data_IF_905429157857
#
_entry.id   IF_905429157857
#
_cell.length_a   1.000
_cell.length_b   1.000
_cell.length_c   1.000
_cell.angle_alpha   90.00
_cell.angle_beta   90.00
_cell.angle_gamma   90.00
#
_symmetry.space_group_name_H-M   'P 1'
#
loop_
_entity.id
_entity.type
_entity.pdbx_description
1 polymer ?
#
# COMPACT_ATOMS: atom_id res chain seq x y z
N UNK A 1 -28.91 62.12 -0.30
CA UNK A 1 -29.28 60.60 0.44
C UNK A 1 -30.16 59.76 -0.48
N UNK A 2 -29.07 58.95 -1.10
CA UNK A 2 -28.38 57.95 -0.68
C UNK A 2 -29.87 56.79 -1.26
N UNK A 3 -29.42 55.44 -1.92
CA UNK A 3 -28.30 54.98 -2.54
C UNK A 3 -28.85 54.00 -3.52
N UNK A 4 -28.09 53.41 -4.77
CA UNK A 4 -28.25 52.39 -5.72
C UNK A 4 -27.76 51.23 -5.10
N UNK A 5 -28.81 50.06 -5.18
CA UNK A 5 -28.89 48.69 -4.93
C UNK A 5 -28.79 48.14 -5.89
N UNK A 6 -27.77 47.24 -7.04
CA UNK A 6 -27.85 46.24 -7.74
C UNK A 6 -27.12 45.03 -7.12
N UNK A 7 -28.11 44.06 -6.49
CA UNK A 7 -27.52 42.87 -6.29
C UNK A 7 -28.16 41.85 -6.94
N UNK A 8 -27.80 41.27 -7.83
CA UNK A 8 -27.63 40.05 -8.78
C UNK A 8 -26.93 39.10 -8.11
N UNK A 9 -27.32 38.49 -7.21
CA UNK A 9 -26.34 37.30 -6.49
C UNK A 9 -26.75 35.66 -7.46
N UNK A 10 -25.72 35.65 -8.14
CA UNK A 10 -25.27 34.24 -9.11
C UNK A 10 -25.70 33.36 -8.21
N UNK A 11 -26.62 32.50 -8.19
CA UNK A 11 -26.45 31.13 -8.02
C UNK A 11 -25.12 30.75 -8.60
N UNK A 12 -24.07 30.65 -7.35
CA UNK A 12 -23.01 29.68 -7.45
C UNK A 12 -23.23 28.10 -7.14
N UNK A 13 -23.70 27.79 -7.77
CA UNK A 13 -23.88 26.17 -7.79
C UNK A 13 -22.57 25.52 -7.59
N UNK A 14 -22.09 25.38 -6.30
CA UNK A 14 -20.93 24.90 -5.51
C UNK A 14 -20.91 23.68 -6.40
N UNK A 15 -19.97 23.70 -7.65
CA UNK A 15 -19.93 22.00 -7.83
C UNK A 15 -18.87 21.63 -6.70
N UNK A 16 -19.58 20.64 -6.24
CA UNK A 16 -19.00 19.14 -5.51
C UNK A 16 -18.18 18.98 -6.03
N UNK A 17 -17.06 19.35 -5.99
CA UNK A 17 -15.42 18.14 -6.08
C UNK A 17 -15.65 17.22 -5.61
N UNK A 18 -15.78 16.14 -6.13
CA UNK A 18 -16.02 14.88 -5.62
C UNK A 18 -15.14 14.33 -4.48
N UNK A 19 -15.45 14.68 -3.67
CA UNK A 19 -14.92 14.22 -2.41
C UNK A 19 -14.12 13.12 -3.21
N UNK A 20 -12.52 12.79 -2.24
CA UNK A 20 -11.96 11.55 -2.72
C UNK A 20 -12.54 10.69 -1.43
N UNK A 21 -13.57 9.75 -2.07
CA UNK A 21 -14.31 9.02 -1.22
C UNK A 21 -13.43 7.71 -1.32
N UNK A 22 -12.31 7.39 -0.51
CA UNK A 22 -11.65 6.34 -0.31
C UNK A 22 -12.54 4.95 0.13
N UNK A 23 -13.48 4.63 -1.19
CA UNK A 23 -14.06 3.66 -1.10
C UNK A 23 -13.42 2.26 -1.02
N UNK A 24 -13.06 1.30 -0.18
CA UNK A 24 -12.52 -0.07 -0.46
C UNK A 24 -13.22 -0.90 -0.13
N UNK A 25 -13.65 -1.64 -1.14
CA UNK A 25 -14.44 -3.18 -0.79
C UNK A 25 -13.94 -4.18 -0.37
N UNK A 26 -14.28 -4.98 0.77
CA UNK A 26 -13.53 -6.19 1.10
C UNK A 26 -13.53 -7.19 0.18
N UNK A 27 -12.83 -7.86 0.08
CA UNK A 27 -12.37 -8.86 -1.58
C UNK A 27 -13.20 -8.55 -2.36
N UNK A 28 -13.09 -7.37 -3.30
CA UNK A 28 -13.67 -7.14 -4.50
C UNK A 28 -12.32 -6.81 -5.33
N UNK A 29 -11.43 -7.81 -6.03
CA UNK A 29 -10.37 -7.53 -7.21
C UNK A 29 -10.70 -6.90 -8.03
N UNK A 30 -12.19 -7.48 -8.49
CA UNK A 30 -12.45 -6.78 -9.86
C UNK A 30 -12.83 -5.29 -9.73
N UNK A 31 -13.57 -4.46 -8.54
CA UNK A 31 -13.58 -3.65 -8.08
C UNK A 31 -12.04 -2.17 -7.78
N UNK A 32 -11.20 -3.06 -7.73
CA UNK A 32 -9.70 -2.48 -7.08
C UNK A 32 -8.96 -2.35 -8.66
N UNK A 33 -9.61 -3.47 -9.46
CA UNK A 33 -9.02 -3.31 -10.79
C UNK A 33 -9.56 -2.53 -11.75
N UNK A 34 -10.86 -1.93 -11.05
CA UNK A 34 -10.83 -0.80 -12.39
C UNK A 34 -9.84 0.56 -13.01
N UNK A 35 -9.42 0.69 -13.88
CA UNK A 35 -9.10 1.34 -14.72
C UNK A 35 -8.77 2.71 -15.14
N UNK A 36 -8.09 3.53 -14.20
CA UNK A 36 -8.68 4.70 -14.04
C UNK A 36 -8.08 5.42 -15.89
N UNK A 37 -8.87 5.67 -16.71
CA UNK A 37 -8.92 6.52 -17.86
C UNK A 37 -7.70 6.35 -19.05
N UNK A 38 -8.30 6.29 -19.98
CA UNK A 38 -7.34 6.45 -20.78
C UNK A 38 -6.56 8.11 -20.96
N UNK A 39 -5.08 7.76 -20.67
CA UNK A 39 -4.08 8.60 -21.11
C UNK A 39 -4.07 9.16 -22.63
N UNK A 40 -3.95 9.68 -23.28
CA UNK A 40 -3.77 10.23 -24.88
C UNK A 40 -2.50 9.30 -24.87
N UNK A 41 -2.96 8.41 -25.99
CA UNK A 41 -1.86 7.59 -26.59
C UNK A 41 -1.73 5.98 -25.44
N UNK A 42 -2.77 4.85 -25.85
CA UNK A 42 -2.75 3.23 -25.53
C UNK A 42 -2.49 3.16 -24.12
N UNK A 43 -1.83 3.72 -23.40
CA UNK A 43 -1.38 3.70 -22.03
C UNK A 43 -2.71 3.90 -20.89
N UNK A 44 -2.85 2.01 -20.29
CA UNK A 44 -3.85 2.04 -19.30
C UNK A 44 -3.30 2.35 -18.15
N UNK A 45 -3.15 2.97 -16.68
CA UNK A 45 -2.52 3.38 -15.36
C UNK A 45 -4.18 2.74 -14.45
N UNK A 46 -3.06 1.33 -13.93
CA UNK A 46 -4.03 0.39 -13.02
C UNK A 46 -4.50 2.19 -11.58
N UNK A 47 -5.60 2.31 -11.09
CA UNK A 47 -5.84 2.80 -9.58
C UNK A 47 -4.80 2.86 -8.39
N UNK A 48 -4.74 1.85 -8.19
CA UNK A 48 -3.61 1.42 -7.39
C UNK A 48 -2.82 0.74 -8.06
N UNK A 49 -0.98 0.91 -7.07
CA UNK A 49 -0.07 -0.12 -7.12
C UNK A 49 0.11 -1.33 -6.47
N UNK A 50 0.79 -2.37 -7.01
CA UNK A 50 0.91 -3.95 -6.85
C UNK A 50 1.52 -3.72 -5.26
N UNK A 51 1.75 -4.84 -4.80
CA UNK A 51 2.37 -4.88 -3.29
C UNK A 51 4.08 -5.70 -3.71
N UNK A 52 4.75 -5.39 -4.52
CA UNK A 52 5.86 -5.96 -5.12
C UNK A 52 6.76 -4.65 -4.91
N UNK A 53 7.60 -5.31 -4.02
CA UNK A 53 8.76 -4.05 -3.19
C UNK A 53 9.87 -4.23 -4.60
N UNK A 54 10.39 -3.38 -5.04
CA UNK A 54 11.79 -3.13 -6.14
C UNK A 54 12.29 -1.81 -5.25
N UNK A 55 13.80 -2.72 -5.09
CA UNK A 55 14.74 -1.65 -4.41
C UNK A 55 15.65 -1.68 -5.59
N UNK A 56 16.07 -2.54 -6.27
CA UNK A 56 17.10 -2.40 -7.17
C UNK A 56 16.92 -1.41 -8.27
N UNK A 57 18.23 -0.76 -8.54
CA UNK A 57 17.94 -0.11 -9.55
C UNK A 57 18.26 0.15 -10.83
N UNK A 58 19.19 -1.02 -10.99
CA UNK A 58 19.28 -0.77 -12.34
C UNK A 58 18.60 -1.90 -13.20
N UNK A 59 18.40 -2.60 -14.06
CA UNK A 59 17.97 -4.00 -14.89
C UNK A 59 19.46 -3.88 -15.73
N UNK A 60 19.96 -5.31 -15.77
CA UNK A 60 21.00 -5.55 -17.04
C UNK A 60 21.23 -4.75 -18.39
N UNK A 61 20.05 -4.58 -18.97
CA UNK A 61 20.45 -3.50 -20.11
C UNK A 61 21.14 -2.41 -19.60
N UNK A 62 19.83 -1.55 -18.72
CA UNK A 62 20.62 -0.32 -18.14
C UNK A 62 21.68 -0.08 -16.87
N UNK A 63 22.31 -1.35 -16.44
CA UNK A 63 23.27 -0.88 -15.66
C UNK A 63 24.65 0.15 -16.28
N UNK A 64 24.53 -0.55 -17.33
CA UNK A 64 25.86 -0.01 -17.73
C UNK A 64 25.89 2.14 -18.20
N UNK A 65 24.84 2.01 -19.23
CA UNK A 65 25.32 3.21 -19.09
C UNK A 65 24.90 4.52 -17.86
N UNK A 66 23.88 3.70 -17.04
CA UNK A 66 23.21 4.51 -16.07
C UNK A 66 24.62 4.80 -15.18
N UNK A 67 25.08 3.65 -14.30
CA UNK A 67 26.30 3.62 -13.77
C UNK A 67 27.50 4.36 -13.90
N UNK A 68 27.92 4.62 -15.51
CA UNK A 68 28.65 5.21 -16.25
C UNK A 68 28.39 7.06 -16.54
N UNK A 69 27.22 6.77 -15.95
CA UNK A 69 26.76 8.61 -16.26
C UNK A 69 26.86 8.71 -14.63
N UNK A 70 26.75 8.00 -13.79
CA UNK A 70 26.60 8.26 -11.91
C UNK A 70 28.97 8.36 -11.79
N UNK A 71 29.31 7.66 -12.18
CA UNK A 71 30.69 7.51 -12.18
C UNK A 71 31.13 9.02 -13.04
N UNK A 72 30.69 9.65 -14.34
CA UNK A 72 31.15 10.51 -14.64
C UNK A 72 30.77 11.33 -14.67
N UNK A 73 29.46 11.91 -13.50
CA UNK A 73 28.42 12.97 -13.20
C UNK A 73 30.02 13.30 -11.62
N UNK A 74 30.35 12.81 -11.25
CA UNK A 74 32.29 13.12 -10.39
C UNK A 74 33.02 14.07 -11.32
N UNK A 75 33.15 15.17 -10.85
CA UNK A 75 33.89 16.10 -11.48
C UNK A 75 35.65 15.72 -11.65
N UNK A 76 35.93 14.96 -10.57
CA UNK A 76 37.33 13.90 -10.68
C UNK A 76 37.47 13.11 -11.81
N UNK A 77 36.70 12.38 -11.85
CA UNK A 77 36.44 11.34 -13.40
C UNK A 77 36.52 12.15 -14.61
N UNK A 78 35.96 13.05 -14.71
CA UNK A 78 36.00 14.10 -15.58
C UNK A 78 37.40 14.72 -16.15
N UNK A 79 37.60 15.23 -14.65
CA UNK A 79 38.93 15.61 -15.03
C UNK A 79 39.95 14.80 -15.66
N UNK A 80 39.89 13.86 -15.28
CA UNK A 80 41.00 12.42 -15.63
C UNK A 80 40.60 12.51 -17.26
N UNK A 81 39.75 12.19 -17.55
CA UNK A 81 39.46 11.85 -18.85
C UNK A 81 39.54 13.17 -19.79
N UNK A 82 39.46 14.30 -19.16
CA UNK A 82 40.00 15.45 -19.69
C UNK A 82 41.70 15.62 -19.52
N UNK A 83 42.26 15.40 -19.04
CA UNK A 83 43.62 15.44 -18.90
C UNK A 83 44.33 14.15 -20.02
N UNK A 84 43.48 13.08 -20.10
CA UNK A 84 43.93 11.71 -21.00
C UNK A 84 43.88 12.78 -22.25
N UNK A 85 42.97 12.71 -22.63
CA UNK A 85 42.06 13.88 -23.80
C UNK A 85 43.42 14.42 -24.55
N UNK A 86 44.10 15.33 -23.07
CA UNK A 86 45.17 16.28 -23.48
C UNK A 86 46.40 15.64 -24.18
N UNK A 87 46.36 14.64 -22.95
CA UNK A 87 47.93 13.41 -23.45
C UNK A 87 47.83 12.47 -25.05
N UNK A 88 46.51 12.89 -25.86
CA UNK A 88 46.28 11.97 -26.80
C UNK A 88 47.25 12.98 -28.31
N UNK A 89 47.52 14.30 -28.01
CA UNK A 89 48.23 15.13 -28.98
C UNK A 89 49.93 14.91 -28.33
N UNK A 90 50.56 14.37 -29.66
CA UNK A 90 51.81 13.85 -29.26
C UNK A 90 52.84 15.49 -28.75
N UNK A 91 52.19 16.29 -29.38
CA UNK A 91 52.77 17.39 -29.04
C UNK A 91 52.56 18.13 -27.71
N UNK A 92 51.75 17.55 -27.31
CA UNK A 92 52.16 18.21 -25.71
C UNK A 92 51.85 17.36 -24.67
N UNK A 93 52.70 15.85 -24.90
CA UNK A 93 52.61 14.70 -24.10
C UNK A 93 53.54 14.39 -23.77
N UNK A 94 53.91 14.75 -22.44
CA UNK A 94 54.72 13.93 -21.84
C UNK A 94 54.94 12.13 -21.50
N UNK A 95 53.95 11.91 -21.66
CA UNK A 95 53.81 10.55 -21.00
C UNK A 95 52.26 9.72 -21.82
N UNK A 96 53.20 8.81 -21.88
CA UNK A 96 52.47 8.19 -23.02
C UNK A 96 50.42 7.23 -22.62
N UNK A 97 49.92 7.64 -23.07
CA UNK A 97 48.30 8.00 -22.97
C UNK A 97 47.50 6.28 -22.45
N UNK A 98 48.54 5.37 -22.72
CA UNK A 98 47.60 4.33 -21.79
C UNK A 98 48.19 4.53 -20.50
N UNK A 99 49.30 5.14 -20.14
CA UNK A 99 50.00 5.19 -18.29
C UNK A 99 48.65 5.51 -17.57
N UNK A 100 47.77 6.37 -18.07
CA UNK A 100 47.00 7.33 -17.19
C UNK A 100 45.54 6.64 -17.35
N UNK A 101 45.67 6.49 -18.31
CA UNK A 101 44.25 5.82 -18.69
C UNK A 101 43.88 4.54 -18.10
N UNK A 102 44.86 3.59 -18.03
CA UNK A 102 44.52 1.95 -17.64
C UNK A 102 44.48 2.05 -16.38
N UNK A 103 45.34 3.17 -15.24
CA UNK A 103 44.71 3.16 -14.14
C UNK A 103 43.25 3.72 -13.60
N UNK A 104 42.71 4.69 -14.47
CA UNK A 104 41.43 5.21 -14.56
C UNK A 104 40.43 3.73 -14.57
N UNK A 105 40.79 3.47 -15.41
CA UNK A 105 39.90 2.50 -16.83
C UNK A 105 39.63 1.24 -15.43
N UNK A 106 40.76 0.47 -14.93
CA UNK A 106 40.91 -0.22 -14.04
C UNK A 106 40.19 0.08 -12.39
N UNK A 107 40.43 1.61 -12.11
CA UNK A 107 39.73 2.28 -11.44
C UNK A 107 37.87 2.08 -11.33
N UNK A 108 37.60 2.74 -11.91
CA UNK A 108 36.31 2.85 -13.21
C UNK A 108 35.46 1.57 -12.81
N UNK A 109 36.02 0.30 -12.95
CA UNK A 109 35.87 -1.18 -13.39
C UNK A 109 35.72 -1.29 -12.15
N UNK A 110 36.59 -1.53 -11.08
CA UNK A 110 36.46 -1.88 -9.35
C UNK A 110 35.34 -1.46 -8.78
N UNK A 111 34.94 0.19 -9.28
CA UNK A 111 33.53 0.65 -8.60
C UNK A 111 32.66 0.00 -9.29
N UNK A 112 32.60 -0.02 -10.43
CA UNK A 112 31.16 -0.27 -11.26
C UNK A 112 30.90 -2.08 -11.02
N UNK A 113 31.92 -2.92 -10.81
CA UNK A 113 31.93 -4.17 -10.02
C UNK A 113 31.41 -4.60 -8.72
N UNK A 114 31.34 -3.60 -7.74
CA UNK A 114 31.28 -3.45 -6.95
C UNK A 114 29.70 -2.59 -6.87
N UNK A 115 29.18 -1.43 -7.63
CA UNK A 115 28.19 -1.34 -7.87
C UNK A 115 27.12 -2.33 -8.19
N UNK A 116 27.57 -3.31 -9.32
CA UNK A 116 26.93 -4.28 -9.53
C UNK A 116 26.30 -5.47 -8.52
N UNK A 117 27.31 -5.85 -7.33
CA UNK A 117 27.47 -7.23 -6.58
C UNK A 117 26.43 -6.63 -5.93
N UNK A 118 26.58 -5.14 -5.42
CA UNK A 118 25.48 -4.53 -4.02
C UNK A 118 24.24 -4.84 -5.11
N UNK A 119 24.06 -4.55 -6.56
CA UNK A 119 22.66 -4.49 -6.79
C UNK A 119 22.08 -6.05 -7.29
N UNK A 120 22.86 -6.72 -7.67
CA UNK A 120 22.52 -8.09 -7.36
C UNK A 120 21.75 -8.41 -6.22
N UNK A 121 22.74 -8.46 -5.08
CA UNK A 121 22.10 -8.57 -3.86
C UNK A 121 21.06 -7.83 -3.53
N UNK A 122 20.66 -6.98 -4.02
CA UNK A 122 19.08 -6.09 -3.73
C UNK A 122 18.44 -6.84 -4.46
N UNK A 123 18.28 -7.30 -5.85
CA UNK A 123 17.48 -7.81 -6.46
C UNK A 123 17.42 -9.37 -5.62
N UNK A 124 18.19 -9.97 -5.03
CA UNK A 124 17.88 -11.26 -4.63
C UNK A 124 17.24 -10.89 -2.79
N UNK A 125 17.21 -9.73 -2.54
CA UNK A 125 16.31 -9.38 -1.38
C UNK A 125 15.19 -9.35 -1.71
N UNK A 126 14.98 -8.74 -2.76
CA UNK A 126 13.36 -7.74 -3.73
C UNK A 126 12.70 -9.28 -3.89
N UNK A 127 13.71 -10.31 -4.09
CA UNK A 127 12.72 -11.74 -4.52
C UNK A 127 12.58 -12.46 -3.50
N UNK A 128 13.32 -12.50 -2.19
CA UNK A 128 13.45 -13.14 -1.35
C UNK A 128 11.74 -12.41 -0.46
N UNK A 129 11.75 -11.18 0.25
CA UNK A 129 10.72 -10.64 -0.56
C UNK A 129 9.17 -10.73 -0.36
N UNK A 130 9.24 -10.54 -1.96
CA UNK A 130 8.10 -10.51 -2.59
C UNK A 130 7.36 -12.32 -2.60
N UNK A 131 8.65 -13.17 -2.76
CA UNK A 131 7.63 -14.28 -2.22
C UNK A 131 7.78 -14.99 -1.27
N UNK A 132 7.66 -14.11 0.09
CA UNK A 132 7.28 -14.82 0.81
C UNK A 132 5.79 -14.76 1.35
N UNK A 133 5.77 -16.11 1.93
CA UNK A 133 3.85 -16.46 1.96
C UNK A 133 3.42 -15.99 2.72
N UNK A 134 1.78 -15.30 2.48
CA UNK A 134 1.00 -15.34 3.39
C UNK A 134 -0.35 -15.50 3.41
N UNK A 135 -1.47 -15.92 4.01
CA UNK A 135 -2.63 -16.23 3.84
C UNK A 135 -3.36 -15.19 3.60
N UNK A 136 -4.47 -15.48 2.06
CA UNK A 136 -5.13 -14.48 1.75
C UNK A 136 -6.34 -14.89 1.61
N UNK A 137 -7.06 -14.42 1.93
CA UNK A 137 -9.09 -14.90 1.57
C UNK A 137 -9.44 -14.99 0.02
N UNK A 138 -9.28 -16.67 -0.30
CA UNK A 138 -9.98 -16.30 -1.84
C UNK A 138 -11.38 -17.45 -2.03
N UNK A 139 -12.31 -16.69 -2.34
CA UNK A 139 -13.53 -17.39 -2.25
C UNK A 139 -14.11 -17.28 -0.62
N UNK A 140 -13.68 -18.70 -0.80
CA UNK A 140 -14.69 -19.08 1.22
C UNK A 140 -13.35 -19.90 1.78
N UNK A 141 -12.23 -19.89 1.64
CA UNK A 141 -11.25 -20.24 2.39
C UNK A 141 -9.79 -19.44 1.63
N UNK A 142 -9.22 -19.44 2.88
CA UNK A 142 -7.63 -19.24 3.02
C UNK A 142 -6.44 -20.07 2.16
N UNK A 143 -5.60 -19.24 1.49
CA UNK A 143 -4.90 -19.99 0.55
C UNK A 143 -3.71 -18.80 0.65
N UNK A 144 -2.45 -19.88 0.90
CA UNK A 144 -1.21 -18.95 0.47
C UNK A 144 -1.10 -18.41 -0.93
N UNK A 145 -0.45 -17.65 -0.73
CA UNK A 145 -0.27 -16.18 -2.19
C UNK A 145 1.03 -15.87 -1.69
N UNK A 146 1.87 -15.30 -2.48
CA UNK A 146 2.86 -14.26 -2.56
C UNK A 146 2.73 -13.06 -2.31
N UNK A 147 3.88 -12.55 -1.20
CA UNK A 147 2.93 -11.15 -0.81
C UNK A 147 3.27 -10.41 -2.12
N UNK A 148 3.81 -10.34 -3.11
CA UNK A 148 3.66 -9.39 -4.37
C UNK A 148 2.21 -9.46 -4.83
N UNK A 149 1.64 -10.85 -4.59
CA UNK A 149 0.08 -10.86 -5.00
C UNK A 149 -0.81 -10.48 -4.04
N UNK A 150 -0.65 -9.67 -3.24
CA UNK A 150 -1.67 -8.91 -2.44
C UNK A 150 -2.07 -7.62 -2.95
N UNK A 151 -3.44 -7.61 -2.94
CA UNK A 151 -4.54 -6.53 -3.55
C UNK A 151 -4.87 -5.85 -2.77
N UNK A 152 -5.44 -4.42 -2.96
CA UNK A 152 -6.15 -3.44 -1.51
C UNK A 152 -7.24 -4.16 -1.87
N UNK A 153 -8.05 -4.24 -0.36
CA UNK A 153 -8.97 -4.74 0.14
C UNK A 153 -9.36 -6.58 -0.15
N UNK A 154 -7.56 -7.07 -0.36
CA UNK A 154 -7.92 -8.72 -0.27
C UNK A 154 -7.53 -8.65 1.57
N UNK A 155 -8.20 -9.64 2.04
CA UNK A 155 -8.72 -9.80 3.45
C UNK A 155 -7.56 -10.97 3.45
N UNK A 156 -6.29 -10.65 4.65
CA UNK A 156 -5.13 -11.54 4.73
C UNK A 156 -5.23 -11.97 6.28
N UNK A 157 -4.56 -13.14 6.80
CA UNK A 157 -4.45 -14.07 8.22
C UNK A 157 -3.24 -13.71 8.31
N UNK A 158 -3.00 -13.17 9.59
CA UNK A 158 -1.60 -13.16 9.85
C UNK A 158 -1.40 -14.08 11.26
N UNK A 159 -0.38 -14.97 10.96
CA UNK A 159 -0.01 -15.48 12.71
C UNK A 159 0.94 -15.09 13.10
N UNK A 160 1.06 -15.56 14.46
CA UNK A 160 1.95 -15.17 15.35
C UNK A 160 3.10 -15.18 15.14
N UNK A 161 3.93 -13.74 15.74
CA UNK A 161 5.45 -13.93 14.74
C UNK A 161 5.62 -13.90 13.20
N UNK A 162 4.60 -13.65 12.56
CA UNK A 162 4.45 -12.84 11.33
C UNK A 162 4.32 -11.88 10.76
N UNK A 163 5.36 -11.65 10.11
CA UNK A 163 6.22 -10.13 9.72
C UNK A 163 4.49 -9.30 8.92
N UNK A 164 4.45 -8.28 9.19
CA UNK A 164 3.31 -7.45 8.87
C UNK A 164 3.43 -7.06 7.13
N UNK A 165 2.77 -7.46 5.65
CA UNK A 165 2.90 -7.80 4.31
C UNK A 165 2.94 -6.38 3.79
N UNK A 166 2.20 -5.48 4.49
CA UNK A 166 1.47 -3.96 4.16
C UNK A 166 0.58 -3.46 4.96
N UNK A 167 0.09 -1.89 4.79
CA UNK A 167 -0.67 -1.41 5.77
C UNK A 167 -2.16 -2.50 6.03
N UNK A 168 -2.48 -2.47 7.01
CA UNK A 168 -3.78 -3.59 7.22
C UNK A 168 -4.51 -3.17 8.24
N UNK A 169 -5.92 -3.16 8.69
CA UNK A 169 -7.16 -2.53 9.35
C UNK A 169 -6.86 -4.07 10.04
N UNK A 170 -6.93 -3.75 11.31
CA UNK A 170 -7.65 -5.23 12.48
C UNK A 170 -8.51 -5.45 12.02
N UNK A 171 -9.23 -6.71 11.69
CA UNK A 171 -10.71 -6.95 11.77
C UNK A 171 -11.21 -7.82 13.00
N UNK A 172 -10.38 -9.23 13.38
CA UNK A 172 -10.39 -9.54 14.28
C UNK A 172 -9.26 -10.15 14.75
N UNK A 173 -9.27 -10.42 16.11
CA UNK A 173 -7.91 -11.64 16.55
C UNK A 173 -8.43 -12.45 17.41
N UNK A 174 -7.31 -13.66 18.07
CA UNK A 174 -7.91 -14.94 18.70
C UNK A 174 -7.84 -14.77 19.93
N UNK A 175 -7.52 -13.65 20.26
CA UNK A 175 -7.17 -13.15 21.92
C UNK A 175 -8.76 -12.50 21.77
N UNK A 176 -9.13 -12.73 23.36
CA UNK A 176 -10.51 -11.79 24.18
C UNK A 176 -9.98 -10.51 24.04
N UNK A 177 -11.11 -10.01 23.57
CA UNK A 177 -11.18 -8.53 23.06
C UNK A 177 -11.16 -8.06 22.15
N UNK A 178 -10.15 -9.22 21.18
CA UNK A 178 -9.70 -8.67 19.63
C UNK A 178 -8.32 -7.97 19.78
N UNK A 179 -7.53 -7.97 20.94
CA UNK A 179 -6.83 -7.75 21.19
C UNK A 179 -5.45 -8.62 20.43
N UNK A 180 -4.35 -7.24 19.83
CA UNK A 180 -3.29 -7.54 19.06
C UNK A 180 -2.27 -7.02 19.08
N UNK A 181 -1.32 -7.75 19.49
CA UNK A 181 0.08 -6.99 19.88
C UNK A 181 1.30 -6.90 19.19
N UNK A 182 1.94 -5.75 18.26
CA UNK A 182 2.74 -4.97 17.08
C UNK A 182 3.96 -5.14 17.38
N UNK A 183 5.05 -5.73 17.15
CA UNK A 183 6.31 -5.22 17.55
C UNK A 183 6.60 -4.12 16.36
N UNK A 184 7.02 -3.37 16.78
CA UNK A 184 7.96 -1.95 16.21
C UNK A 184 9.36 -1.72 16.19
N UNK A 185 9.60 -2.58 16.65
CA UNK A 185 11.30 -2.75 16.80
C UNK A 185 11.93 -2.33 15.38
N UNK A 186 11.17 -2.72 14.41
CA UNK A 186 12.09 -2.54 13.17
C UNK A 186 11.54 -1.40 12.49
N UNK A 187 10.95 -0.20 12.92
CA UNK A 187 10.28 0.88 12.38
C UNK A 187 10.47 1.83 13.54
N UNK A 188 10.71 1.69 14.58
CA UNK A 188 11.31 3.25 15.86
C UNK A 188 12.47 2.32 16.62
N UNK A 189 12.73 1.27 16.21
CA UNK A 189 13.68 1.12 17.65
C UNK A 189 13.30 0.60 18.90
N UNK A 190 11.76 0.71 19.38
CA UNK A 190 11.59 0.92 20.71
C UNK A 190 10.99 -0.91 20.43
N UNK A 191 11.13 -1.58 21.93
CA UNK A 191 11.36 -3.10 21.99
C UNK A 191 10.18 -3.37 22.87
N UNK A 192 9.26 -2.35 23.14
CA UNK A 192 7.97 -2.84 23.58
C UNK A 192 7.06 -3.12 22.52
N UNK A 193 6.03 -3.82 23.04
CA UNK A 193 5.16 -4.19 22.30
C UNK A 193 3.57 -3.08 22.41
N UNK A 194 3.31 -2.80 20.98
CA UNK A 194 1.98 -1.84 20.66
C UNK A 194 0.96 -2.95 21.42
N UNK A 195 -0.16 -2.10 21.96
CA UNK A 195 -1.23 -3.29 21.73
C UNK A 195 -2.26 -2.59 20.70
N UNK A 196 -3.16 -3.33 19.97
CA UNK A 196 -4.17 -2.71 18.87
C UNK A 196 -5.16 -3.58 18.85
N UNK A 197 -6.31 -2.92 18.88
CA UNK A 197 -7.14 -3.50 19.35
C UNK A 197 -8.42 -3.70 18.50
N UNK A 198 -9.61 -4.46 17.28
CA UNK A 198 -10.16 -4.28 16.41
C UNK A 198 -11.31 -3.83 17.41
N UNK A 199 -12.37 -3.20 16.16
CA UNK A 199 -13.75 -3.07 16.58
C UNK A 199 -14.47 -4.32 17.36
N UNK A 200 -15.12 -4.28 18.13
CA UNK A 200 -15.87 -5.34 18.77
C UNK A 200 -16.97 -5.53 18.42
N UNK A 201 -17.58 -4.66 16.92
CA UNK A 201 -18.70 -5.54 16.16
C UNK A 201 -18.34 -6.49 15.28
N UNK A 202 -16.70 -6.08 14.57
CA UNK A 202 -16.09 -7.13 13.47
C UNK A 202 -15.45 -8.46 14.33
N UNK A 203 -15.02 -8.31 16.15
CA UNK A 203 -14.35 -9.48 16.09
C UNK A 203 -16.23 -10.19 16.41
N UNK A 204 -17.01 -10.14 16.78
CA UNK A 204 -18.46 -10.79 16.82
C UNK A 204 -18.55 -11.52 15.42
N UNK A 205 -18.95 -11.02 14.68
CA UNK A 205 -18.90 -11.43 13.44
C UNK A 205 -17.87 -12.39 12.49
N UNK A 206 -16.79 -11.74 12.82
CA UNK A 206 -15.41 -12.66 11.87
C UNK A 206 -15.30 -13.78 12.46
N UNK A 207 -15.62 -14.18 13.43
CA UNK A 207 -15.33 -15.48 14.01
C UNK A 207 -14.93 -16.73 13.37
N UNK A 208 -15.76 -16.94 12.63
CA UNK A 208 -15.53 -18.49 11.41
C UNK A 208 -15.15 -17.98 9.96
N UNK A 209 -14.03 -18.46 9.54
CA UNK A 209 -14.06 -18.40 8.31
C UNK A 209 -15.25 -18.11 7.20
N UNK A 210 -16.41 -18.75 7.05
CA UNK A 210 -17.36 -18.52 6.66
C UNK A 210 -17.64 -17.16 6.96
N UNK A 211 -17.85 -16.14 7.70
CA UNK A 211 -18.51 -15.45 7.85
C UNK A 211 -17.33 -14.06 7.53
N UNK A 212 -16.24 -14.33 7.48
CA UNK A 212 -15.35 -13.53 6.84
C UNK A 212 -15.41 -13.97 5.24
N UNK A 213 -15.83 -15.56 4.71
CA UNK A 213 -15.86 -15.06 3.32
C UNK A 213 -17.05 -14.31 2.86
N UNK A 214 -18.13 -14.13 4.10
CA UNK A 214 -19.30 -13.29 3.60
C UNK A 214 -19.54 -11.84 3.78
N UNK A 215 -17.84 -11.38 4.17
CA UNK A 215 -18.08 -10.05 4.90
C UNK A 215 -17.64 -9.14 3.43
N UNK A 216 -18.77 -8.47 3.49
CA UNK A 216 -18.91 -6.96 2.32
C UNK A 216 -18.60 -5.66 3.07
N UNK A 217 -18.24 -5.14 4.07
CA UNK A 217 -18.16 -4.31 5.30
C UNK A 217 -17.44 -3.22 4.08
N UNK A 218 -18.07 -2.11 4.27
CA UNK A 218 -17.61 -0.56 3.40
C UNK A 218 -16.58 -0.42 4.78
N UNK A 219 -15.34 -0.11 4.79
CA UNK A 219 -14.72 0.68 5.74
C UNK A 219 -15.42 1.52 6.44
N UNK A 220 -15.89 1.94 7.56
CA UNK A 220 -16.13 3.12 7.67
C UNK A 220 -15.63 4.09 7.74
N UNK A 221 -16.22 5.43 7.37
CA UNK A 221 -15.53 6.42 7.02
C UNK A 221 -14.25 7.06 7.81
N UNK A 222 -14.72 6.69 9.31
CA UNK A 222 -13.60 6.71 10.33
C UNK A 222 -12.58 6.20 11.11
N UNK A 223 -12.82 4.90 9.80
CA UNK A 223 -10.73 4.02 9.49
C UNK A 223 -10.25 5.38 8.84
N UNK A 224 -10.60 6.42 8.44
CA UNK A 224 -9.95 7.14 8.01
C UNK A 224 -9.50 8.55 9.00
N UNK A 225 -9.29 7.68 10.64
CA UNK A 225 -9.03 8.34 11.70
C UNK A 225 -7.48 7.99 12.16
N UNK A 226 -7.01 6.61 11.72
CA UNK A 226 -6.07 5.91 12.50
C UNK A 226 -4.76 6.14 11.47
N UNK A 227 -4.57 6.59 10.45
CA UNK A 227 -3.83 7.30 9.89
C UNK A 227 -4.07 8.62 9.89
N UNK A 228 -3.43 9.10 11.64
CA UNK A 228 -3.77 10.70 11.17
C UNK A 228 -2.15 10.86 10.44
N UNK A 229 -2.81 11.68 9.85
CA UNK A 229 -1.38 12.63 9.27
C UNK A 229 -0.12 12.85 10.49
N UNK A 230 1.18 12.12 10.54
CA UNK A 230 2.07 12.22 11.03
C UNK A 230 2.76 13.75 11.47
N UNK A 231 1.47 14.25 12.11
CA UNK A 231 1.97 15.42 12.91
C UNK A 231 2.09 15.24 13.92
N UNK A 232 3.38 15.58 14.34
CA UNK A 232 4.37 16.48 15.25
C UNK A 232 3.27 16.97 16.42
N UNK A 233 3.12 16.54 17.95
CA UNK A 233 2.21 17.33 18.88
C UNK A 233 1.13 16.81 18.87
N UNK A 234 0.93 15.71 19.74
CA UNK A 234 0.72 15.61 20.73
C UNK A 234 0.07 14.83 21.52
N UNK A 235 0.53 13.78 22.99
CA UNK A 235 -0.15 13.60 23.43
C UNK A 235 -2.17 13.77 24.17
N UNK A 236 -2.68 13.55 24.09
CA UNK A 236 -4.19 13.47 24.36
C UNK A 236 -4.47 11.89 25.30
N UNK A 237 -4.15 11.21 26.48
CA UNK A 237 -5.56 10.57 27.11
C UNK A 237 -6.63 12.02 27.44
N UNK A 238 -7.93 10.72 26.67
CA UNK A 238 -8.50 10.69 26.99
C UNK A 238 -9.86 9.87 26.46
N UNK A 239 -10.87 9.63 27.56
CA UNK A 239 -11.71 8.03 26.75
C UNK A 239 -12.57 9.16 25.41
N UNK A 240 -13.56 8.29 25.09
CA UNK A 240 -15.21 8.96 24.40
C UNK A 240 -15.20 7.22 24.03
N UNK A 241 -16.55 6.73 24.84
CA UNK A 241 -17.61 6.16 24.10
C UNK A 241 -18.10 6.62 23.35
N UNK A 242 -17.82 6.84 21.96
CA UNK A 242 -18.90 6.81 21.00
C UNK A 242 -19.58 5.64 19.66
N UNK A 243 -20.61 5.39 20.08
CA UNK A 243 -21.36 4.35 19.20
C UNK A 243 -21.04 3.78 18.00
N UNK A 244 -20.20 3.29 17.62
CA UNK A 244 -19.30 3.03 15.86
C UNK A 244 -20.90 2.09 15.21
N UNK A 245 -21.53 3.31 14.67
CA UNK A 245 -22.47 2.08 14.00
C UNK A 245 -22.05 1.39 12.63
N UNK A 246 -21.75 0.40 12.70
CA UNK A 246 -21.41 -0.09 11.00
C UNK A 246 -22.55 -0.76 10.83
N UNK A 247 -23.49 0.22 9.16
CA UNK A 247 -24.64 -0.25 8.55
C UNK A 247 -23.99 -1.74 8.05
N UNK A 248 -23.99 -2.64 8.13
CA UNK A 248 -24.01 -3.92 7.59
C UNK A 248 -25.52 -3.99 6.81
N UNK A 249 -25.39 -3.59 5.27
CA UNK A 249 -26.25 -4.03 4.54
C UNK A 249 -26.73 -5.55 4.42
N UNK A 250 -27.94 -6.36 4.94
CA UNK A 250 -27.74 -7.90 4.17
C UNK A 250 -27.81 -8.03 3.59
N UNK A 251 -27.30 -8.63 2.70
CA UNK A 251 -27.18 -9.04 1.32
C UNK A 251 -28.70 -9.36 0.58
N UNK A 252 -29.08 -8.98 0.00
CA UNK A 252 -30.38 -9.25 -0.50
C UNK A 252 -30.64 -10.49 -1.41
N UNK A 253 -31.22 -11.32 -0.75
CA UNK A 253 -31.64 -13.31 -1.31
C UNK A 253 -32.14 -13.11 -2.77
N UNK A 254 -31.66 -13.63 -3.82
CA UNK A 254 -32.10 -13.73 -5.07
C UNK A 254 -33.66 -14.66 -4.94
N UNK A 255 -34.32 -14.07 -5.46
CA UNK A 255 -35.68 -14.24 -5.62
C UNK A 255 -36.15 -15.37 -6.42
N UNK A 256 -36.48 -16.57 -5.74
CA UNK A 256 -37.03 -17.50 -6.48
C UNK A 256 -38.26 -18.37 -5.72
N UNK A 257 -39.35 -17.26 -5.74
CA UNK A 257 -40.92 -17.62 -5.42
C UNK A 257 -41.22 -19.52 -6.08
N UNK A 258 -41.82 -20.03 -5.48
CA UNK A 258 -43.65 -20.52 -6.25
C UNK A 258 -44.44 -20.26 -5.38
N UNK A 259 -45.87 -20.39 -5.77
CA UNK A 259 -47.12 -19.58 -4.95
C UNK A 259 -47.92 -20.81 -4.45
N UNK A 260 -48.42 -19.96 -2.87
CA UNK A 260 -49.30 -20.94 -2.51
C UNK A 260 -49.54 -20.43 -0.98
N UNK A 261 -50.40 -19.84 -1.01
CA UNK A 261 -51.69 -20.16 0.17
C UNK A 261 -51.36 -18.96 1.61
N UNK A 262 -52.33 -18.41 1.80
CA UNK A 262 -52.67 -17.44 2.88
C UNK A 262 -52.82 -18.12 3.76
N UNK A 263 -52.47 -18.15 5.17
CA UNK A 263 -53.23 -17.74 6.45
C UNK A 263 -52.50 -17.48 7.81
N UNK A 264 -53.14 -16.22 8.19
CA UNK A 264 -52.31 -16.10 9.62
C UNK A 264 -53.81 -17.05 10.37
N UNK A 265 -53.42 -16.60 11.51
CA UNK A 265 -53.90 -16.01 12.61
C UNK A 265 -52.92 -15.54 14.25
N UNK A 266 -53.09 -14.20 14.20
CA UNK A 266 -53.40 -13.78 15.39
C UNK A 266 -53.56 -14.89 16.47
N UNK A 267 -52.52 -14.72 17.91
CA UNK A 267 -53.27 -14.82 18.93
C UNK A 267 -52.29 -14.89 19.84
N UNK A 268 -52.70 -13.69 21.02
CA UNK A 268 -52.58 -13.09 22.34
C UNK A 268 -51.34 -13.88 23.08
N UNK A 269 -50.57 -12.78 23.70
CA UNK A 269 -50.58 -12.38 25.06
C UNK A 269 -50.35 -13.38 26.24
N UNK A 270 -49.55 -13.21 26.99
CA UNK A 270 -49.11 -13.96 28.25
C UNK A 270 -47.79 -14.08 29.03
N UNK A 271 -47.05 -13.79 29.62
CA UNK A 271 -47.36 -12.86 30.96
C UNK A 271 -46.49 -14.61 31.87
N UNK A 272 -45.37 -13.90 32.36
CA UNK A 272 -44.82 -14.24 34.09
C UNK A 272 -44.24 -16.16 33.57
N UNK A 273 -42.34 -16.38 33.97
CA UNK A 273 -41.41 -15.62 34.52
C UNK A 273 -40.02 -15.57 34.41
#
# INVERSE_FOLDING_TARGET
MDDRDPASGCLHEKKKLPAFTWEVRANNRSYHMQFKKKFAFCLTKKKYAGNAIKTAKYNILTFLPLNLYEQFHRMANVYFVFVILLQTIPEISTLPWYTLLFPLSCLLTIRALRDLIDDIGRHQSDRNINNRPCEILSGKSFRWQKWCDICVGDIVRLRKESFVPADMLLLCSSEPSSLCYVETADIDGETNLKFRQALPVTHRELTSEGSVAAFDGEPPAQARMCLSPWDHTRVASEGLHAPVGLTLSPGAPSATTPPGGCACPCHKAGGWL
#
